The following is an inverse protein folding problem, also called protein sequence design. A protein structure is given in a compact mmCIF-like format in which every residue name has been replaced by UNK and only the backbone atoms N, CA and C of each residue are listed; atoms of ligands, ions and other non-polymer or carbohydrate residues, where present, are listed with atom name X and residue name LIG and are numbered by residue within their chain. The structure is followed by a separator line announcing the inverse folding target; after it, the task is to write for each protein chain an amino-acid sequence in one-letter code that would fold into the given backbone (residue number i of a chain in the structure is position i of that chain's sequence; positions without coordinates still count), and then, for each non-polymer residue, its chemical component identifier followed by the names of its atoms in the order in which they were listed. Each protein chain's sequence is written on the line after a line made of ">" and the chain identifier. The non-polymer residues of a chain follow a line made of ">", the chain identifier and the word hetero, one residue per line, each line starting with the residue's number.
data_IF_087089155496
#
_entry.id   IF_087089155496
#
_cell.length_a   1.000
_cell.length_b   1.000
_cell.length_c   1.000
_cell.angle_alpha   90.00
_cell.angle_beta   90.00
_cell.angle_gamma   90.00
#
_symmetry.space_group_name_H-M   'P 1'
#
loop_
_entity.id
_entity.type
_entity.pdbx_description
1 polymer ?
#
# COMPACT_ATOMS: atom_id res chain seq x y z
N UNK A 1 2.80 19.06 -13.76
CA UNK A 1 3.09 17.88 -12.94
C UNK A 1 4.04 17.44 -12.90
N UNK A 2 5.24 17.52 -12.48
CA UNK A 2 6.23 17.62 -11.97
C UNK A 2 6.40 15.67 -12.04
N UNK A 3 5.74 14.81 -11.60
CA UNK A 3 5.48 13.67 -11.71
C UNK A 3 4.97 13.40 -12.82
N UNK A 4 4.53 13.18 -13.71
CA UNK A 4 4.64 12.87 -15.24
C UNK A 4 5.19 13.34 -16.19
N UNK A 5 6.30 14.45 -15.68
CA UNK A 5 7.60 14.82 -16.35
C UNK A 5 8.81 13.84 -15.53
N UNK A 6 9.01 13.43 -15.05
CA UNK A 6 9.75 12.90 -14.58
C UNK A 6 9.96 11.35 -14.89
N UNK A 7 8.29 10.94 -15.15
CA UNK A 7 8.18 9.76 -16.01
C UNK A 7 8.37 9.32 -17.76
N UNK A 8 8.44 10.39 -18.11
CA UNK A 8 8.98 10.95 -19.06
C UNK A 8 10.33 11.00 -19.59
N UNK A 9 10.84 11.61 -18.82
CA UNK A 9 12.24 11.85 -18.74
C UNK A 9 13.12 11.41 -18.15
N UNK A 10 12.75 10.96 -16.73
CA UNK A 10 14.22 10.00 -16.22
C UNK A 10 13.98 8.55 -16.21
N UNK A 11 15.02 7.95 -15.89
CA UNK A 11 14.94 6.39 -15.77
C UNK A 11 14.34 6.06 -15.34
N UNK A 12 13.42 5.05 -15.30
CA UNK A 12 12.35 3.98 -14.34
C UNK A 12 12.64 4.49 -13.04
N UNK A 13 12.16 4.71 -12.19
CA UNK A 13 11.99 4.77 -10.11
C UNK A 13 12.62 5.69 -10.03
N UNK A 14 13.24 7.10 -10.85
CA UNK A 14 13.46 7.80 -10.52
C UNK A 14 12.95 9.19 -10.33
N UNK A 15 12.19 9.53 -9.03
CA UNK A 15 11.19 11.06 -8.89
C UNK A 15 12.26 11.99 -8.31
N UNK A 16 11.28 13.19 -8.92
CA UNK A 16 12.00 14.62 -8.49
C UNK A 16 10.83 15.09 -7.66
N UNK A 17 10.80 16.12 -6.38
CA UNK A 17 10.36 16.96 -5.98
C UNK A 17 9.97 17.99 -6.42
N UNK A 18 10.52 18.43 -7.57
CA UNK A 18 10.67 20.34 -8.01
C UNK A 18 11.24 20.09 -9.72
N UNK A 19 10.78 21.02 -9.95
CA UNK A 19 11.45 21.61 -11.19
C UNK A 19 12.90 21.20 -11.65
N UNK A 20 13.87 22.35 -10.76
CA UNK A 20 14.56 22.58 -10.41
C UNK A 20 15.50 21.80 -10.23
N UNK A 21 15.04 20.37 -9.55
CA UNK A 21 15.69 19.16 -9.16
C UNK A 21 15.66 18.22 -10.71
N UNK A 22 14.57 18.23 -11.07
CA UNK A 22 14.53 17.80 -12.42
C UNK A 22 15.15 18.36 -13.63
N UNK A 23 15.54 19.31 -13.88
CA UNK A 23 16.58 19.77 -14.94
C UNK A 23 18.58 19.54 -14.46
N UNK A 24 18.21 19.02 -12.87
CA UNK A 24 20.14 19.01 -12.72
C UNK A 24 20.19 17.33 -12.96
N UNK A 25 19.04 16.73 -13.52
CA UNK A 25 19.20 15.08 -14.02
C UNK A 25 19.79 15.08 -15.15
N UNK A 26 19.95 13.79 -15.57
CA UNK A 26 19.92 13.01 -17.11
C UNK A 26 18.89 12.74 -17.91
N UNK A 27 18.35 13.29 -18.96
CA UNK A 27 17.47 12.79 -19.42
C UNK A 27 17.94 11.72 -19.91
N UNK A 28 16.63 10.93 -20.22
CA UNK A 28 16.29 10.07 -21.22
C UNK A 28 15.17 10.10 -22.13
N UNK A 29 14.71 9.30 -23.39
CA UNK A 29 13.69 9.63 -23.87
C UNK A 29 12.56 8.65 -24.09
N UNK A 30 12.66 8.61 -22.66
CA UNK A 30 10.63 7.60 -22.17
C UNK A 30 9.82 7.97 -23.25
N UNK A 31 9.42 9.02 -23.20
CA UNK A 31 8.45 9.45 -23.87
C UNK A 31 7.57 8.79 -24.73
N UNK A 32 6.54 8.39 -24.49
CA UNK A 32 5.47 7.73 -24.85
C UNK A 32 4.96 8.41 -25.97
N UNK A 33 5.18 7.46 -27.72
CA UNK A 33 4.80 8.28 -28.71
C UNK A 33 3.19 8.23 -29.51
N UNK A 34 2.80 7.04 -28.28
CA UNK A 34 1.31 6.59 -28.67
C UNK A 34 0.26 7.28 -27.54
N UNK A 35 -0.84 7.63 -28.09
CA UNK A 35 -1.95 8.12 -27.12
C UNK A 35 -2.28 6.53 -26.15
N UNK A 36 -2.55 7.43 -24.78
CA UNK A 36 -3.31 6.24 -23.94
C UNK A 36 -4.51 5.85 -24.48
N UNK A 37 -5.05 4.35 -24.31
CA UNK A 37 -6.25 3.94 -24.58
C UNK A 37 -7.25 4.21 -23.58
N UNK A 38 -8.31 4.93 -23.87
CA UNK A 38 -9.32 5.59 -22.87
C UNK A 38 -9.50 4.13 -22.62
N UNK A 39 -9.82 4.19 -21.52
CA UNK A 39 -9.96 3.08 -20.34
C UNK A 39 -11.72 3.35 -19.80
N UNK A 40 -12.35 3.66 -20.84
CA UNK A 40 -13.74 3.57 -21.26
C UNK A 40 -14.99 3.42 -19.93
N UNK A 41 -15.16 3.20 -18.86
CA UNK A 41 -15.54 2.95 -17.55
C UNK A 41 -15.01 1.75 -16.85
N UNK A 42 -13.75 1.99 -16.75
CA UNK A 42 -12.95 1.32 -15.88
C UNK A 42 -13.13 1.35 -14.52
N UNK A 43 -13.48 2.78 -13.86
CA UNK A 43 -14.27 3.16 -12.57
C UNK A 43 -15.98 2.84 -12.69
N UNK A 44 -16.57 2.40 -13.35
CA UNK A 44 -17.65 2.35 -13.63
C UNK A 44 -18.69 1.85 -12.38
N UNK A 45 -19.39 2.10 -11.76
CA UNK A 45 -19.81 1.66 -10.38
C UNK A 45 -19.09 1.99 -9.01
N UNK A 46 -17.66 2.56 -9.67
CA UNK A 46 -17.08 2.51 -7.80
C UNK A 46 -17.90 3.90 -7.13
N UNK A 47 -17.49 3.70 -6.24
CA UNK A 47 -17.79 4.90 -5.19
C UNK A 47 -16.06 5.58 -4.70
N UNK A 48 -15.61 6.45 -5.20
CA UNK A 48 -14.51 6.89 -4.73
C UNK A 48 -15.15 7.82 -3.31
N UNK A 49 -14.22 7.81 -1.87
CA UNK A 49 -14.34 8.34 -0.99
C UNK A 49 -12.74 8.87 -0.51
N UNK A 50 -13.21 10.02 -0.44
CA UNK A 50 -11.83 10.87 0.78
C UNK A 50 -11.99 10.78 1.97
N UNK A 51 -11.93 9.99 2.87
CA UNK A 51 -12.61 9.38 4.67
C UNK A 51 -10.88 8.53 4.81
N UNK A 52 -10.74 8.77 6.47
CA UNK A 52 -10.44 8.67 7.02
C UNK A 52 -10.52 6.70 7.21
N UNK A 53 -9.70 5.72 6.87
CA UNK A 53 -9.90 4.43 7.88
C UNK A 53 -10.76 4.22 8.97
N UNK A 54 -10.28 5.05 10.16
CA UNK A 54 -11.32 4.97 11.32
C UNK A 54 -12.27 5.31 11.47
N UNK A 55 -12.74 5.83 10.12
CA UNK A 55 -14.34 6.53 10.08
C UNK A 55 -14.95 5.22 8.82
N UNK A 56 -14.46 5.07 7.52
CA UNK A 56 -14.88 4.53 7.16
C UNK A 56 -14.96 2.61 7.12
N UNK A 57 -14.21 2.18 8.03
CA UNK A 57 -13.99 0.52 7.96
C UNK A 57 -14.96 0.47 9.29
N UNK A 58 -15.15 0.98 10.42
CA UNK A 58 -16.90 0.91 11.37
C UNK A 58 -18.13 0.84 10.26
N UNK A 59 -17.97 1.65 9.16
CA UNK A 59 -19.82 1.39 8.88
C UNK A 59 -19.76 0.58 8.12
N UNK A 60 -18.85 -0.24 7.97
CA UNK A 60 -19.01 -1.89 7.37
C UNK A 60 -19.16 -3.10 8.01
N UNK A 61 -18.79 -3.12 9.33
CA UNK A 61 -18.56 -3.53 10.67
C UNK A 61 -19.85 -4.67 10.62
N UNK A 62 -20.11 -5.74 11.11
CA UNK A 62 -21.24 -6.39 10.80
C UNK A 62 -22.24 -6.86 9.30
N UNK A 63 -21.75 -6.33 8.83
CA UNK A 63 -22.47 -5.80 7.03
C UNK A 63 -22.00 -7.61 6.83
N UNK A 64 -23.49 -8.42 6.58
CA UNK A 64 -22.77 -9.07 4.56
C UNK A 64 -22.35 -8.83 3.80
N UNK A 65 -21.49 -9.62 3.37
CA UNK A 65 -20.78 -9.57 1.74
C UNK A 65 -20.27 -8.76 1.47
N UNK A 66 -18.87 -8.22 2.65
CA UNK A 66 -18.05 -6.84 2.64
C UNK A 66 -16.86 -7.93 2.64
N UNK A 67 -15.71 -7.78 1.87
CA UNK A 67 -14.46 -8.06 1.67
C UNK A 67 -13.61 -6.67 1.83
N UNK A 68 -12.96 -6.58 2.57
CA UNK A 68 -11.91 -5.94 3.38
C UNK A 68 -10.54 -5.67 2.05
N UNK A 69 -10.10 -4.97 1.18
CA UNK A 69 -9.17 -5.33 0.37
C UNK A 69 -8.05 -4.03 1.28
N UNK A 70 -6.82 -4.47 1.87
CA UNK A 70 -6.44 -3.27 2.68
C UNK A 70 -5.01 -3.23 2.14
N UNK A 71 -4.52 -1.98 1.32
CA UNK A 71 -3.68 -1.61 1.05
C UNK A 71 -2.21 -0.66 2.09
N UNK A 72 -2.31 -0.49 3.06
CA UNK A 72 -1.74 0.67 3.72
C UNK A 72 -0.27 0.85 3.08
N UNK A 73 0.23 2.15 4.19
CA UNK A 73 1.33 2.69 3.43
C UNK A 73 2.28 1.56 4.92
N UNK A 74 3.65 1.36 4.79
CA UNK A 74 4.61 0.38 4.84
C UNK A 74 5.25 1.12 6.11
N UNK A 75 5.09 0.23 7.15
CA UNK A 75 5.98 1.14 8.82
C UNK A 75 7.00 1.14 8.44
N UNK A 76 7.94 0.46 8.01
CA UNK A 76 9.34 0.81 7.89
C UNK A 76 9.98 1.01 6.30
N UNK A 77 9.31 1.78 5.49
CA UNK A 77 9.79 2.19 4.09
C UNK A 77 10.11 3.74 4.46
N UNK A 78 11.02 3.82 3.75
CA UNK A 78 11.60 4.77 3.42
C UNK A 78 10.47 5.90 3.63
N UNK A 79 9.51 6.18 4.07
CA UNK A 79 8.56 7.80 3.85
C UNK A 79 9.30 9.20 3.52
N UNK A 80 10.53 8.88 3.66
CA UNK A 80 11.11 9.90 2.50
C UNK A 80 10.93 10.35 1.41
N UNK A 81 10.54 9.40 0.55
CA UNK A 81 9.80 9.55 -0.82
C UNK A 81 8.55 10.22 -0.75
N UNK A 82 7.68 10.27 0.37
CA UNK A 82 6.45 10.35 0.56
C UNK A 82 6.23 11.65 1.29
N UNK A 83 6.76 12.74 0.67
CA UNK A 83 6.11 14.30 1.52
C UNK A 83 4.64 14.23 1.86
N UNK A 84 4.55 13.68 2.63
CA UNK A 84 2.50 13.84 3.33
C UNK A 84 2.65 14.46 4.37
N UNK A 85 1.89 15.70 4.62
CA UNK A 85 1.49 16.48 5.05
C UNK A 85 1.25 15.92 6.82
N UNK A 86 0.49 14.18 6.52
CA UNK A 86 0.06 13.37 7.58
C UNK A 86 1.07 12.05 7.54
N UNK A 87 1.39 11.95 8.69
CA UNK A 87 2.51 10.73 8.73
C UNK A 87 1.68 9.17 9.13
N UNK A 88 1.07 8.34 8.49
CA UNK A 88 0.69 6.70 9.09
C UNK A 88 1.87 6.69 9.51
N UNK A 89 2.01 6.24 11.34
CA UNK A 89 2.39 5.79 12.18
C UNK A 89 2.18 4.64 12.95
N UNK A 90 3.27 4.28 13.84
CA UNK A 90 2.94 2.68 14.52
C UNK A 90 1.39 2.64 15.39
N UNK A 91 0.71 3.33 15.15
CA UNK A 91 -0.63 3.95 16.03
C UNK A 91 -1.50 3.78 15.05
N UNK A 92 -1.51 4.18 14.08
CA UNK A 92 -1.98 4.11 13.35
C UNK A 92 -2.39 2.58 12.16
N UNK A 93 -1.50 1.98 12.06
CA UNK A 93 -0.85 0.84 11.86
C UNK A 93 -2.07 -0.05 12.98
N UNK A 94 -1.72 -0.18 14.54
CA UNK A 94 -2.27 -0.97 15.36
C UNK A 94 -3.89 -0.49 15.32
N UNK A 95 -4.23 0.64 14.72
CA UNK A 95 -5.51 1.43 15.19
C UNK A 95 -6.26 0.24 13.50
N UNK A 96 -5.38 0.02 12.44
CA UNK A 96 -5.71 -0.61 11.47
C UNK A 96 -6.02 -1.98 11.74
N UNK A 97 -4.83 -2.57 12.69
CA UNK A 97 -5.26 -4.43 12.64
C UNK A 97 -6.58 -4.39 13.50
N UNK A 98 -6.82 -3.46 14.20
CA UNK A 98 -8.11 -3.72 15.46
C UNK A 98 -9.15 -3.85 14.92
N UNK A 99 -9.11 -2.87 13.98
CA UNK A 99 -10.53 -2.68 13.31
C UNK A 99 -10.70 -3.40 12.11
N UNK A 100 -9.53 -4.12 11.66
CA UNK A 100 -9.64 -5.46 10.37
C UNK A 100 -10.33 -6.39 11.00
N UNK A 101 -11.36 -6.93 10.25
CA UNK A 101 -12.45 -8.44 10.67
C UNK A 101 -12.54 -8.75 9.68
N UNK A 102 -12.41 -10.53 9.59
CA UNK A 102 -12.72 -11.37 7.98
C UNK A 102 -14.44 -10.92 7.50
N UNK A 103 -14.46 -11.24 6.40
CA UNK A 103 -13.09 -11.06 5.45
C UNK A 103 -12.51 -10.40 4.98
N UNK A 104 -11.13 -10.91 4.80
CA UNK A 104 -9.95 -9.74 4.46
C UNK A 104 -8.95 -9.85 3.69
N UNK A 105 -8.49 -9.13 2.46
CA UNK A 105 -6.96 -9.36 2.03
C UNK A 105 -6.24 -8.21 2.57
N UNK A 106 -5.46 -8.19 2.91
CA UNK A 106 -4.15 -7.65 3.46
C UNK A 106 -2.97 -7.66 2.77
N UNK A 107 -2.48 -6.45 1.98
CA UNK A 107 -1.00 -6.38 1.87
C UNK A 107 -0.15 -5.66 2.62
N UNK A 108 1.00 -6.38 2.69
CA UNK A 108 2.11 -5.99 3.07
C UNK A 108 3.35 -6.67 2.41
N UNK A 109 4.80 -6.25 3.13
CA UNK A 109 5.89 -6.59 2.67
C UNK A 109 7.12 -6.88 3.97
N UNK A 110 7.73 -7.64 3.46
CA UNK A 110 9.29 -7.94 4.55
C UNK A 110 9.86 -6.89 4.99
N UNK A 111 9.15 -5.43 4.56
CA UNK A 111 9.84 -3.92 5.18
C UNK A 111 8.78 -3.49 6.11
N UNK A 112 7.45 -3.99 6.67
CA UNK A 112 6.57 -3.66 7.13
C UNK A 112 6.25 -4.14 8.56
N UNK A 113 6.95 -5.41 8.79
CA UNK A 113 6.94 -6.12 10.11
C UNK A 113 5.82 -6.58 10.10
N UNK A 114 5.28 -6.89 9.76
CA UNK A 114 3.30 -6.69 9.73
C UNK A 114 3.33 -8.69 9.92
N UNK A 115 4.34 -9.68 9.23
CA UNK A 115 3.93 -11.01 9.92
C UNK A 115 4.71 -11.36 11.05
N UNK A 116 5.55 -10.72 11.13
CA UNK A 116 5.92 -10.81 13.04
C UNK A 116 5.44 -10.21 13.78
N UNK A 117 4.76 -9.34 13.49
CA UNK A 117 3.62 -8.56 14.30
C UNK A 117 2.42 -9.64 14.95
N UNK A 118 1.84 -10.26 13.74
CA UNK A 118 0.43 -10.98 13.82
C UNK A 118 1.03 -12.55 14.37
N UNK A 119 2.33 -12.93 14.20
CA UNK A 119 2.82 -13.88 14.45
C UNK A 119 2.65 -14.17 16.02
N UNK A 120 3.41 -12.81 16.83
CA UNK A 120 3.51 -12.57 18.21
C UNK A 120 2.34 -12.02 18.39
N UNK A 121 1.71 -11.65 18.02
CA UNK A 121 -0.22 -11.17 18.33
C UNK A 121 -0.70 -12.87 18.85
N UNK A 122 -0.64 -13.45 17.75
CA UNK A 122 -1.29 -14.87 18.03
C UNK A 122 -0.82 -15.52 19.19
N UNK A 123 0.42 -16.13 19.10
CA UNK A 123 1.33 -16.52 20.17
C UNK A 123 0.98 -16.04 21.78
N UNK A 124 1.26 -15.06 21.85
CA UNK A 124 0.66 -14.40 23.27
C UNK A 124 -0.66 -13.82 23.45
N UNK A 125 -1.00 -14.22 22.45
CA UNK A 125 -2.97 -14.00 22.32
C UNK A 125 -3.52 -12.31 22.88
N UNK A 126 -2.46 -11.90 22.27
CA UNK A 126 -2.88 -10.23 22.68
C UNK A 126 -4.98 -9.92 22.15
N UNK A 127 -5.07 -8.72 22.16
CA UNK A 127 -6.30 -8.05 21.78
C UNK A 127 -6.50 -8.13 20.32
N UNK A 128 -7.97 -8.71 19.83
CA UNK A 128 -7.81 -9.27 18.65
C UNK A 128 -7.37 -10.27 18.01
N UNK A 129 -6.34 -11.51 18.71
CA UNK A 129 -5.82 -12.55 17.77
C UNK A 129 -6.38 -13.49 16.95
N UNK A 130 -7.70 -13.50 17.54
CA UNK A 130 -8.41 -14.80 16.84
C UNK A 130 -8.63 -14.33 15.32
N UNK A 131 -8.45 -12.82 14.81
CA UNK A 131 -8.97 -12.44 13.82
C UNK A 131 -7.57 -13.05 12.78
N UNK A 132 -6.65 -13.44 13.25
CA UNK A 132 -5.31 -13.59 12.40
C UNK A 132 -5.06 -14.78 12.90
N UNK A 133 -5.16 -15.13 13.90
CA UNK A 133 -5.26 -16.86 14.30
C UNK A 133 -5.47 -17.71 12.67
N UNK A 134 -4.59 -18.83 12.16
CA UNK A 134 -4.75 -19.42 11.03
C UNK A 134 -4.76 -18.74 9.86
N UNK A 135 -3.95 -17.46 9.61
CA UNK A 135 -4.32 -16.74 7.86
C UNK A 135 -3.66 -17.59 7.02
N UNK A 136 -4.07 -17.44 6.02
CA UNK A 136 -3.31 -18.01 5.01
C UNK A 136 -2.22 -16.79 4.25
N UNK A 137 -1.58 -16.92 3.71
CA UNK A 137 -0.36 -16.24 3.17
C UNK A 137 0.05 -16.75 1.74
N UNK A 138 0.04 -15.76 0.73
CA UNK A 138 1.11 -15.74 -0.34
C UNK A 138 1.86 -15.08 -0.44
N UNK A 139 3.32 -15.18 -0.92
CA UNK A 139 4.46 -14.68 -0.91
C UNK A 139 5.01 -14.70 -2.66
N UNK A 140 4.97 -13.07 -2.80
CA UNK A 140 5.47 -12.81 -3.78
C UNK A 140 7.11 -12.22 -3.93
N UNK A 141 7.90 -12.88 -4.97
CA UNK A 141 9.68 -12.31 -4.71
C UNK A 141 9.39 -10.99 -5.62
N UNK A 142 9.85 -9.69 -4.82
CA UNK A 142 10.01 -8.64 -5.56
C UNK A 142 11.32 -8.02 -6.17
N UNK A 143 11.90 -7.18 -7.17
CA UNK A 143 13.26 -6.68 -7.21
C UNK A 143 12.77 -5.28 -7.21
N UNK A 144 13.37 -4.33 -6.62
CA UNK A 144 12.99 -3.18 -7.19
C UNK A 144 14.52 -2.37 -7.73
N UNK A 145 15.40 -3.05 -7.94
CA UNK A 145 16.67 -3.13 -8.55
C UNK A 145 17.59 -4.11 -8.01
N UNK A 146 18.66 -4.18 -8.41
CA UNK A 146 20.09 -4.87 -9.20
C UNK A 146 20.64 -5.65 -7.26
N UNK A 147 20.42 -4.48 -6.17
CA UNK A 147 20.53 -5.20 -5.11
C UNK A 147 19.19 -4.80 -3.76
N UNK A 148 17.94 -4.35 -4.34
CA UNK A 148 17.26 -4.36 -4.14
C UNK A 148 16.06 -5.60 -3.98
N UNK A 149 15.99 -6.94 -3.17
CA UNK A 149 14.93 -7.78 -3.49
C UNK A 149 13.69 -7.76 -1.72
N UNK A 150 12.78 -7.51 -2.11
CA UNK A 150 11.87 -7.49 -1.02
C UNK A 150 10.64 -9.24 -1.51
N UNK A 151 10.18 -9.14 -0.34
CA UNK A 151 8.62 -10.00 -0.68
C UNK A 151 7.96 -9.04 -0.09
N UNK A 152 6.78 -8.86 -1.49
CA UNK A 152 4.91 -8.86 -1.15
C UNK A 152 4.66 -10.06 -0.66
N UNK A 153 3.64 -9.29 0.44
CA UNK A 153 3.03 -10.82 0.92
C UNK A 153 0.96 -9.93 1.38
N UNK A 154 0.27 -11.00 0.52
CA UNK A 154 -0.86 -11.78 0.37
C UNK A 154 -1.28 -11.98 1.65
N UNK A 155 -2.05 -11.83 2.55
CA UNK A 155 -2.69 -11.81 3.68
C UNK A 155 -4.01 -11.95 4.07
N UNK A 156 -4.47 -13.36 3.89
CA UNK A 156 -6.52 -13.45 3.71
C UNK A 156 -6.94 -14.17 4.74
N UNK A 157 -8.25 -14.11 4.76
CA UNK A 157 -8.89 -14.67 5.78
C UNK A 157 -10.22 -14.59 5.57
N UNK A 158 -11.39 -15.40 5.67
CA UNK A 158 -12.87 -15.22 5.11
C UNK A 158 -13.63 -15.36 6.47
#
# INVERSE_FOLDING_TARGET
>A
DVNCLSSWLLFSGQQVGSLDELFKQRFYNCIRQSNYVLADGYLDGLEVISESFHQLLPRFRGKEKVLLILDPPYLCTRQESYKQANYFDLIDFLRLIHLTKPPFIFFSSTKSEFIRFIEAMVEDKWDNWQVFNEVNRITVNASTSYNGKYEDNLIYKF
#
